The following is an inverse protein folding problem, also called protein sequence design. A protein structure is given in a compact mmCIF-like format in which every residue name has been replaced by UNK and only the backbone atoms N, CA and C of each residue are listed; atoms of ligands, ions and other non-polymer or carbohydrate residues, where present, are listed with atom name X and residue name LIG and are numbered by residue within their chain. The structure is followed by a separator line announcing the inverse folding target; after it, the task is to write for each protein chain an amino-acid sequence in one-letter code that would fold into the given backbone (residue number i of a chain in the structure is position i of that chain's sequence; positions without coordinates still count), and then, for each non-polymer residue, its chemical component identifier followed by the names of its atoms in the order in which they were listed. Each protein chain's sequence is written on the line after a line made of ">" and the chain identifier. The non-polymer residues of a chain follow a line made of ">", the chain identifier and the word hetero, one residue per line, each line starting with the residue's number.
data_IF_713703582918
#
_entry.id   IF_713703582918
#
_cell.length_a   1.000
_cell.length_b   1.000
_cell.length_c   1.000
_cell.angle_alpha   90.00
_cell.angle_beta   90.00
_cell.angle_gamma   90.00
#
_symmetry.space_group_name_H-M   'P 1'
#
loop_
_entity.id
_entity.type
_entity.pdbx_description
1 polymer ?
#
# COMPACT_ATOMS: atom_id res chain seq x y z
N UNK A 1 21.65 5.54 -22.64
CA UNK A 1 21.27 6.63 -22.09
C UNK A 1 20.95 6.36 -20.55
N UNK A 2 21.55 7.14 -19.55
CA UNK A 2 21.36 7.03 -17.92
C UNK A 2 20.38 7.74 -17.61
N UNK A 3 19.60 6.81 -16.84
CA UNK A 3 18.28 7.53 -16.20
C UNK A 3 18.06 8.97 -15.79
N UNK A 4 17.27 10.22 -16.20
CA UNK A 4 17.35 11.57 -15.33
C UNK A 4 17.56 11.22 -14.09
N UNK A 5 17.86 12.16 -13.49
CA UNK A 5 18.16 12.42 -11.63
C UNK A 5 16.97 12.49 -11.57
N UNK A 6 15.67 13.26 -12.18
CA UNK A 6 14.35 13.62 -11.59
C UNK A 6 13.43 11.95 -11.85
N UNK A 7 13.87 11.08 -12.91
CA UNK A 7 13.50 9.53 -13.26
C UNK A 7 13.59 9.08 -12.25
N UNK A 8 15.00 8.86 -11.36
CA UNK A 8 15.30 8.04 -10.15
C UNK A 8 14.53 8.59 -9.17
N UNK A 9 13.97 9.83 -8.73
CA UNK A 9 13.51 10.58 -7.55
C UNK A 9 12.15 9.81 -7.77
N UNK A 10 11.36 10.11 -8.79
CA UNK A 10 10.46 9.66 -9.17
C UNK A 10 9.79 7.50 -8.95
N UNK A 11 10.84 7.11 -9.20
CA UNK A 11 10.89 5.79 -9.10
C UNK A 11 11.11 5.31 -7.14
N UNK A 12 11.88 6.56 -6.57
CA UNK A 12 11.95 6.11 -5.41
C UNK A 12 10.06 6.64 -4.65
N UNK A 13 10.02 7.51 -5.18
CA UNK A 13 8.39 7.87 -4.24
C UNK A 13 7.47 7.48 -4.78
N UNK A 14 7.31 6.14 -6.00
CA UNK A 14 6.63 5.63 -6.54
C UNK A 14 6.68 3.97 -5.94
N UNK A 15 7.52 3.78 -5.53
CA UNK A 15 8.10 2.55 -4.61
C UNK A 15 7.72 2.68 -3.20
N UNK A 16 8.34 4.38 -2.83
CA UNK A 16 8.10 4.14 -0.86
C UNK A 16 6.41 4.14 -0.84
N UNK A 17 5.93 5.08 -1.56
CA UNK A 17 4.33 5.12 -1.74
C UNK A 17 3.53 3.91 -1.91
N UNK A 18 4.42 3.12 -2.77
CA UNK A 18 3.40 2.03 -3.10
C UNK A 18 3.83 1.00 -1.77
N UNK A 19 4.76 1.08 -0.99
CA UNK A 19 5.21 0.27 -0.10
C UNK A 19 4.42 0.40 1.17
N UNK A 20 3.72 1.97 1.82
CA UNK A 20 3.33 2.64 2.75
C UNK A 20 1.59 2.21 2.36
N UNK A 21 1.26 2.09 1.28
CA UNK A 21 -0.39 1.45 1.00
C UNK A 21 -0.35 0.16 1.09
N UNK A 22 0.62 -0.67 0.60
CA UNK A 22 0.27 -2.36 1.23
C UNK A 22 0.51 -2.34 2.27
N UNK A 23 1.23 -1.31 3.33
CA UNK A 23 1.27 -2.40 4.55
C UNK A 23 0.19 -1.69 4.91
N UNK A 24 -0.64 -0.26 5.15
CA UNK A 24 -1.84 0.35 5.26
C UNK A 24 -2.78 -0.18 4.86
N UNK A 25 -2.79 -0.92 3.88
CA UNK A 25 -4.01 -1.69 3.61
C UNK A 25 -4.00 -3.33 4.08
N UNK A 26 -2.73 -3.96 4.22
CA UNK A 26 -2.56 -5.02 5.43
C UNK A 26 -3.32 -4.73 7.05
N UNK A 27 -2.97 -3.87 7.30
CA UNK A 27 -2.96 -2.68 9.08
C UNK A 27 -4.32 -2.67 8.43
N UNK A 28 -5.46 -2.25 7.78
CA UNK A 28 -6.77 -2.08 7.51
C UNK A 28 -7.34 -3.44 7.74
N UNK A 29 -7.21 -4.58 6.67
CA UNK A 29 -7.64 -5.85 6.67
C UNK A 29 -7.54 -6.14 7.74
N UNK A 30 -6.31 -6.36 8.52
CA UNK A 30 -6.02 -7.14 9.68
C UNK A 30 -7.04 -6.56 10.54
N UNK A 31 -7.20 -5.10 10.71
CA UNK A 31 -8.09 -4.74 12.30
C UNK A 31 -9.61 -4.95 11.38
N UNK A 32 -10.07 -5.01 10.03
CA UNK A 32 -11.51 -4.70 9.86
C UNK A 32 -12.00 -6.83 10.21
N UNK A 33 -10.91 -7.59 10.18
CA UNK A 33 -10.90 -9.33 10.54
C UNK A 33 -10.95 -9.35 12.00
N UNK A 34 -10.33 -8.14 12.40
CA UNK A 34 -10.46 -8.53 13.97
C UNK A 34 -9.02 -9.01 14.52
N UNK A 35 -7.93 -9.25 13.45
CA UNK A 35 -7.00 -10.01 13.91
C UNK A 35 -6.15 -8.72 14.40
N UNK A 36 -6.09 -7.85 14.06
CA UNK A 36 -5.09 -6.61 14.54
C UNK A 36 -5.93 -5.81 14.98
N UNK A 37 -5.38 -5.86 16.66
CA UNK A 37 -6.60 -4.80 17.77
C UNK A 37 -5.67 -3.99 18.35
N UNK A 38 -4.88 -2.64 17.79
CA UNK A 38 -4.19 -2.09 18.35
C UNK A 38 -4.77 -0.94 17.21
N UNK A 39 -4.79 0.49 17.39
CA UNK A 39 -4.90 0.83 19.16
C UNK A 39 -6.04 0.33 19.28
N UNK A 40 -6.12 0.06 20.62
CA UNK A 40 -7.69 -0.65 21.05
C UNK A 40 -8.86 -0.18 20.87
N UNK A 41 -8.95 1.51 20.80
CA UNK A 41 -10.18 2.50 20.64
C UNK A 41 -9.92 2.66 19.05
N UNK A 42 -9.09 1.26 18.10
CA UNK A 42 -9.39 1.72 16.62
C UNK A 42 -11.04 1.62 16.09
N UNK A 43 -11.50 2.67 15.73
CA UNK A 43 -13.08 2.79 15.17
C UNK A 43 -13.02 1.43 13.65
N UNK A 44 -12.04 0.33 13.45
CA UNK A 44 -11.65 -0.20 12.25
C UNK A 44 -11.51 -1.54 12.83
N UNK A 45 -11.38 -1.82 13.79
CA UNK A 45 -11.35 -3.38 14.51
C UNK A 45 -13.21 -3.99 14.23
N UNK A 46 -12.99 -5.14 14.00
CA UNK A 46 -14.07 -5.92 13.93
C UNK A 46 -15.41 -5.23 12.85
N UNK A 47 -14.59 -4.29 11.66
CA UNK A 47 -15.59 -3.07 11.20
C UNK A 47 -15.37 -4.05 9.60
N UNK A 48 -15.99 -4.65 9.06
CA UNK A 48 -16.12 -5.86 7.63
C UNK A 48 -15.56 -4.66 6.60
N UNK A 49 -16.36 -3.56 6.58
CA UNK A 49 -15.48 -1.74 5.36
C UNK A 49 -14.37 -2.08 5.27
N UNK A 50 -13.42 -1.93 6.32
CA UNK A 50 -11.66 -1.66 6.30
C UNK A 50 -10.62 -2.76 5.80
N UNK A 51 -11.95 -4.36 5.45
CA UNK A 51 -10.90 -5.37 5.00
C UNK A 51 -11.50 -4.89 3.17
N UNK A 52 -12.43 -4.26 2.48
CA UNK A 52 -12.78 -4.07 1.21
C UNK A 52 -12.03 -2.51 1.19
N UNK A 53 -11.69 -1.61 1.88
CA UNK A 53 -10.88 -0.39 1.93
C UNK A 53 -9.60 -1.44 2.16
N UNK A 54 -8.69 -1.64 2.89
CA UNK A 54 -7.68 -2.37 2.55
C UNK A 54 -7.56 -2.80 1.57
N UNK A 55 -8.05 -3.53 0.83
CA UNK A 55 -7.62 -4.82 0.06
C UNK A 55 -7.70 -3.92 -1.60
N UNK A 56 -8.32 -2.63 -1.57
CA UNK A 56 -8.85 -1.75 -2.67
C UNK A 56 -7.00 -0.76 -2.67
N UNK A 57 -6.23 -0.50 -1.01
CA UNK A 57 -5.83 -0.26 -1.54
C UNK A 57 -4.14 -0.76 -1.16
N UNK A 58 -4.43 -2.25 -0.76
CA UNK A 58 -2.98 -2.97 -1.44
C UNK A 58 -2.73 -3.37 -2.87
N UNK A 59 -4.25 -3.67 -3.35
CA UNK A 59 -4.41 -3.60 -5.00
C UNK A 59 -3.29 -2.12 -5.59
N UNK A 60 -4.05 -1.30 -5.20
CA UNK A 60 -3.36 -0.21 -5.94
C UNK A 60 -1.74 0.41 -5.32
N UNK A 61 -1.39 -0.51 -4.09
CA UNK A 61 0.08 -0.21 -3.90
C UNK A 61 0.90 -1.06 -4.81
N UNK A 62 0.26 -2.56 -4.56
CA UNK A 62 0.97 -3.23 -5.21
C UNK A 62 1.15 -3.19 -6.81
N UNK A 63 0.06 -2.41 -7.58
CA UNK A 63 0.09 -1.87 -8.32
C UNK A 63 1.35 -0.39 -9.19
N UNK A 64 1.75 -0.16 -8.34
CA UNK A 64 2.62 1.04 -8.10
C UNK A 64 3.72 0.50 -7.77
N UNK A 65 4.14 -0.45 -7.43
CA UNK A 65 5.59 -1.26 -6.67
C UNK A 65 5.58 -1.82 -8.10
N UNK A 66 4.70 -2.59 -8.89
CA UNK A 66 4.82 -3.10 -10.33
C UNK A 66 5.10 -2.80 -10.95
N UNK A 67 4.31 -1.37 -11.37
CA UNK A 67 4.82 -0.38 -12.56
C UNK A 67 5.83 0.05 -12.49
N UNK A 68 6.67 0.56 -11.25
CA UNK A 68 7.78 0.50 -10.79
C UNK A 68 9.06 -0.72 -11.27
N UNK A 69 8.78 -1.71 -11.01
CA UNK A 69 9.74 -2.73 -11.23
C UNK A 69 9.51 -3.46 -12.85
N UNK A 70 8.73 -2.60 -13.53
CA UNK A 70 8.19 -3.58 -15.12
C UNK A 70 9.77 -2.75 -16.17
N UNK A 71 10.59 -3.56 -16.33
CA UNK A 71 11.74 -2.83 -17.48
C UNK A 71 11.01 -2.25 -18.44
N UNK A 72 11.50 -1.13 -18.78
CA UNK A 72 10.91 -0.21 -19.90
C UNK A 72 11.37 -1.06 -20.93
N UNK A 73 10.65 -2.08 -21.67
CA UNK A 73 11.25 -2.03 -23.11
C UNK A 73 11.49 -1.38 -24.28
#
# INVERSE_FOLDING_TARGET
>A
MSPSPRANALRIVLLIAGALALAMGVLWIGQGIGLIRWPASSFMIDERRWVLYGAVLVLAGGLLILRNRRPRR
#
